data_IF_828262299384
#
_entry.id   IF_828262299384
#
_cell.length_a   1.000
_cell.length_b   1.000
_cell.length_c   1.000
_cell.angle_alpha   90.00
_cell.angle_beta   90.00
_cell.angle_gamma   90.00
#
_symmetry.space_group_name_H-M   'P 1'
#
loop_
_entity.id
_entity.type
_entity.pdbx_description
1 polymer ?
#
# COMPACT_ATOMS: atom_id res chain seq x y z
N UNK A 1 -22.46 14.71 9.23
CA UNK A 1 -21.11 14.37 8.77
C UNK A 1 -20.76 15.28 8.11
N UNK A 2 -19.86 15.74 7.75
CA UNK A 2 -19.14 17.05 6.84
C UNK A 2 -18.67 16.34 5.75
N UNK A 3 -18.69 16.92 4.06
CA UNK A 3 -18.17 16.17 3.42
C UNK A 3 -16.92 16.09 3.48
N UNK A 4 -15.51 16.55 4.31
CA UNK A 4 -14.35 16.35 3.91
C UNK A 4 -13.97 15.34 5.55
N UNK A 5 -15.23 15.37 6.58
CA UNK A 5 -14.79 13.91 6.95
C UNK A 5 -15.69 12.52 6.67
N UNK A 6 -16.04 13.23 5.69
CA UNK A 6 -16.43 11.37 5.03
C UNK A 6 -14.99 11.07 3.98
N UNK A 7 -14.59 12.37 3.04
CA UNK A 7 -13.38 11.80 2.39
C UNK A 7 -12.30 11.17 3.61
N UNK A 8 -12.07 12.11 4.57
CA UNK A 8 -10.97 11.88 5.55
C UNK A 8 -11.15 10.45 5.98
N UNK A 9 -12.21 9.92 5.84
CA UNK A 9 -12.73 8.82 6.92
C UNK A 9 -11.97 7.60 5.54
N UNK A 10 -12.68 7.88 4.30
CA UNK A 10 -12.08 6.45 3.54
C UNK A 10 -10.62 6.78 3.34
N UNK A 11 -9.64 7.88 2.92
CA UNK A 11 -8.28 8.18 3.19
C UNK A 11 -7.71 7.12 4.32
N UNK A 12 -8.39 7.56 5.82
CA UNK A 12 -8.21 6.64 6.85
C UNK A 12 -8.08 5.14 6.77
N UNK A 13 -8.89 4.80 6.50
CA UNK A 13 -9.64 3.14 5.74
C UNK A 13 -8.51 2.99 4.85
N UNK A 14 -8.07 3.27 3.90
CA UNK A 14 -7.14 3.21 2.72
C UNK A 14 -6.30 2.86 3.41
N UNK A 15 -5.33 3.78 4.01
CA UNK A 15 -4.00 3.65 4.82
C UNK A 15 -4.23 2.25 5.91
N UNK A 16 -5.40 2.37 6.56
CA UNK A 16 -5.47 0.85 7.88
C UNK A 16 -5.16 -0.29 6.94
N UNK A 17 -6.19 -0.46 5.78
CA UNK A 17 -5.95 -1.65 4.77
C UNK A 17 -4.10 -1.57 4.40
N UNK A 18 -3.67 -0.73 3.63
CA UNK A 18 -2.60 -1.15 3.62
C UNK A 18 -1.27 -1.50 4.47
N UNK A 19 -1.67 -0.83 6.09
CA UNK A 19 -0.88 -1.23 7.14
C UNK A 19 -0.94 -2.99 7.21
N UNK A 20 -2.78 -3.07 7.19
CA UNK A 20 -2.74 -4.09 7.47
C UNK A 20 -2.23 -5.53 7.08
N UNK A 21 -2.16 -5.17 5.47
CA UNK A 21 -1.09 -6.01 4.17
C UNK A 21 0.07 -6.15 5.02
N UNK A 22 0.55 -5.36 5.20
CA UNK A 22 1.95 -5.06 5.80
C UNK A 22 2.34 -6.31 7.01
N UNK A 23 1.01 -5.69 7.95
CA UNK A 23 1.18 -6.66 9.20
C UNK A 23 1.09 -7.83 9.18
N UNK A 24 -0.03 -8.35 8.01
CA UNK A 24 -0.33 -10.10 7.60
C UNK A 24 1.16 -10.59 6.92
N UNK A 25 1.21 -9.98 5.82
CA UNK A 25 2.76 -9.92 5.40
C UNK A 25 3.95 -10.92 6.27
N UNK A 26 3.74 -9.83 7.22
CA UNK A 26 4.87 -9.80 8.70
C UNK A 26 4.49 -11.27 9.28
N UNK A 27 3.56 -11.58 10.05
CA UNK A 27 2.80 -12.71 10.46
C UNK A 27 2.72 -13.85 9.75
N UNK A 28 2.39 -13.84 8.34
CA UNK A 28 2.56 -15.21 7.71
C UNK A 28 3.76 -15.78 7.41
N UNK A 29 5.40 -14.50 7.16
CA UNK A 29 6.35 -15.19 7.32
C UNK A 29 7.15 -15.37 8.60
N UNK A 30 6.03 -14.86 9.61
CA UNK A 30 6.63 -15.21 11.28
C UNK A 30 6.55 -16.81 10.83
N UNK A 31 4.97 -17.19 10.69
CA UNK A 31 4.33 -18.83 10.60
C UNK A 31 5.58 -19.76 9.64
N UNK A 32 6.48 -19.01 8.48
CA UNK A 32 6.75 -19.92 7.56
C UNK A 32 8.70 -20.62 8.64
N UNK A 33 8.58 -19.61 9.23
CA UNK A 33 10.24 -19.27 10.27
C UNK A 33 9.89 -20.39 11.17
N UNK A 34 8.59 -20.22 11.90
CA UNK A 34 8.18 -20.85 12.74
C UNK A 34 7.99 -22.15 12.20
N UNK A 35 7.70 -22.77 11.67
CA UNK A 35 7.32 -24.70 10.66
C UNK A 35 8.74 -24.56 10.34
N UNK A 36 9.56 -23.90 10.11
CA UNK A 36 11.45 -24.09 10.10
C UNK A 36 11.91 -24.64 10.82
N UNK A 37 11.78 -23.80 12.02
CA UNK A 37 12.29 -23.97 13.55
C UNK A 37 11.98 -25.09 14.37
N UNK A 38 10.59 -25.39 13.89
CA UNK A 38 9.82 -26.49 14.95
C UNK A 38 10.26 -27.69 14.09
N UNK A 39 10.67 -27.71 13.14
CA UNK A 39 11.63 -28.84 12.60
C UNK A 39 12.49 -29.43 13.42
N UNK A 40 13.53 -27.88 13.14
CA UNK A 40 14.97 -28.46 13.31
C UNK A 40 14.74 -28.94 15.66
N UNK A 41 14.00 -28.29 16.18
CA UNK A 41 13.94 -27.96 17.37
C UNK A 41 13.18 -29.61 17.92
N UNK A 42 12.35 -29.93 16.82
CA UNK A 42 11.71 -31.72 17.54
C UNK A 42 12.14 -32.87 16.54
N UNK A 43 13.48 -32.30 15.98
CA UNK A 43 14.24 -33.48 15.30
C UNK A 43 13.24 -34.01 14.26
N UNK A 44 12.65 -33.04 13.29
CA UNK A 44 11.60 -33.95 12.55
C UNK A 44 12.41 -33.85 10.97
N UNK A 45 11.65 -34.42 10.05
CA UNK A 45 12.66 -34.50 9.06
C UNK A 45 11.83 -33.58 8.25
N UNK A 46 13.14 -32.71 7.79
CA UNK A 46 12.59 -31.80 6.20
C UNK A 46 11.65 -31.79 5.49
N UNK A 47 11.08 -32.95 5.46
CA UNK A 47 10.16 -32.96 3.99
C UNK A 47 8.80 -32.86 5.09
N UNK A 48 9.13 -33.37 6.24
CA UNK A 48 7.59 -32.91 6.97
C UNK A 48 7.04 -31.87 6.88
N UNK A 49 5.95 -31.69 6.19
CA UNK A 49 5.15 -30.25 6.58
C UNK A 49 5.80 -29.73 5.34
N UNK A 50 6.11 -30.17 4.44
CA UNK A 50 6.85 -29.31 3.20
C UNK A 50 5.89 -28.86 2.19
N UNK A 51 4.81 -29.92 2.31
CA UNK A 51 3.79 -29.21 1.01
C UNK A 51 2.45 -28.15 2.24
N UNK A 52 2.29 -27.89 3.28
CA UNK A 52 1.85 -27.00 4.18
C UNK A 52 2.89 -26.01 3.81
N UNK A 53 4.34 -25.67 4.02
CA UNK A 53 4.69 -24.65 4.08
C UNK A 53 4.65 -23.86 2.68
N UNK A 54 4.80 -24.57 1.47
CA UNK A 54 4.39 -24.48 0.09
C UNK A 54 3.32 -23.43 0.60
N UNK A 55 1.93 -24.11 0.89
CA UNK A 55 0.91 -23.32 1.03
C UNK A 55 0.77 -22.18 1.78
N UNK A 56 1.68 -21.95 2.75
CA UNK A 56 2.17 -20.62 3.32
C UNK A 56 2.60 -19.78 2.80
N UNK A 57 3.65 -20.44 1.79
CA UNK A 57 4.55 -19.22 0.70
C UNK A 57 3.20 -18.75 -0.13
N UNK A 58 2.66 -19.46 -0.79
CA UNK A 58 1.24 -19.30 -1.94
C UNK A 58 0.89 -17.70 -0.62
N UNK A 59 0.49 -18.19 0.27
CA UNK A 59 -0.13 -16.90 1.12
C UNK A 59 0.37 -15.45 0.96
N UNK A 60 1.70 -15.84 1.33
CA UNK A 60 2.51 -14.64 1.24
C UNK A 60 2.48 -14.11 -0.19
N UNK A 61 2.70 -14.47 -1.41
CA UNK A 61 2.57 -14.24 -2.42
C UNK A 61 0.85 -13.78 -3.14
N UNK A 62 0.02 -14.34 -2.36
CA UNK A 62 -1.48 -13.40 -2.69
C UNK A 62 -1.14 -12.27 -1.66
N UNK A 63 -0.63 -12.13 -0.40
CA UNK A 63 -0.50 -11.08 0.20
C UNK A 63 0.06 -9.84 -0.65
N UNK A 64 1.24 -9.99 -1.44
CA UNK A 64 1.84 -9.37 -2.09
C UNK A 64 1.30 -8.53 -3.21
N UNK A 65 0.50 -9.27 -3.95
CA UNK A 65 -0.28 -8.83 -4.81
C UNK A 65 -1.21 -8.35 -4.87
N UNK A 66 -2.30 -8.27 -3.16
CA UNK A 66 -3.04 -7.58 -2.61
C UNK A 66 -2.52 -6.37 -2.09
N UNK A 67 -1.39 -5.71 -2.14
CA UNK A 67 -0.53 -4.95 -1.31
C UNK A 67 -0.50 -4.37 -2.64
N UNK A 68 -0.34 -4.59 -3.69
CA UNK A 68 0.40 -4.00 -5.68
C UNK A 68 -0.92 -3.62 -5.68
N UNK A 69 -2.21 -4.15 -5.23
CA UNK A 69 -3.56 -3.82 -5.92
C UNK A 69 -3.96 -2.46 -5.12
N UNK A 70 -3.67 -2.46 -3.47
CA UNK A 70 -4.47 -1.35 -2.66
C UNK A 70 -3.29 -0.18 -2.87
N UNK A 71 -2.19 -0.12 -3.50
CA UNK A 71 -1.17 1.00 -3.71
C UNK A 71 -1.42 1.06 -4.89
N UNK A 72 -2.27 0.47 -5.89
CA UNK A 72 -2.72 0.97 -7.04
C UNK A 72 -4.01 1.48 -7.06
N UNK A 73 -4.89 0.87 -6.16
CA UNK A 73 -6.55 2.00 -5.63
C UNK A 73 -6.12 3.00 -4.90
N UNK A 74 -4.60 3.21 -4.54
CA UNK A 74 -4.49 4.81 -3.52
C UNK A 74 -4.43 5.64 -5.29
N UNK A 75 -3.27 5.31 -5.71
CA UNK A 75 -3.07 6.39 -6.95
C UNK A 75 -4.68 6.27 -7.28
N UNK A 76 -5.57 6.03 -8.07
CA UNK A 76 -6.54 6.33 -8.56
C UNK A 76 -7.72 7.04 -7.78
N UNK A 77 -7.46 6.55 -6.51
CA UNK A 77 -8.15 7.41 -5.57
C UNK A 77 -7.49 8.57 -5.44
N UNK A 78 -6.15 9.08 -5.56
CA UNK A 78 -5.74 10.79 -5.46
C UNK A 78 -6.35 11.24 -6.95
N UNK A 79 -5.78 10.71 -8.40
CA UNK A 79 -6.58 10.83 -9.40
C UNK A 79 -8.26 11.61 -9.13
N UNK A 80 -9.20 10.89 -8.55
CA UNK A 80 -10.30 11.15 -8.71
C UNK A 80 -10.68 12.20 -7.59
N UNK A 81 -9.71 12.02 -6.38
CA UNK A 81 -9.48 13.78 -5.74
C UNK A 81 -9.47 14.68 -5.80
N UNK A 82 -8.33 14.41 -7.02
CA UNK A 82 -8.23 15.78 -7.96
C UNK A 82 -9.07 16.34 -8.56
N UNK A 83 -9.39 15.33 -9.55
CA UNK A 83 -10.60 15.53 -10.64
C UNK A 83 -12.04 15.84 -9.74
N UNK A 84 -12.30 15.49 -9.04
CA UNK A 84 -13.21 16.18 -7.86
C UNK A 84 -13.21 17.31 -7.39
N UNK A 85 -11.56 18.01 -6.99
CA UNK A 85 -11.57 19.12 -6.36
C UNK A 85 -11.63 19.44 -4.60
N UNK A 86 -11.60 18.25 -3.97
CA UNK A 86 -12.13 18.01 -2.95
C UNK A 86 -10.79 18.72 -2.09
N UNK A 87 -9.63 19.31 -2.57
CA UNK A 87 -9.02 20.46 -2.08
C UNK A 87 -7.98 19.65 -0.88
N UNK A 88 -7.57 19.79 -0.03
CA UNK A 88 -6.18 19.67 1.09
C UNK A 88 -5.99 18.17 0.61
N UNK A 89 -4.49 18.13 0.43
CA UNK A 89 -3.93 16.86 0.14
C UNK A 89 -3.57 15.69 1.27
N UNK A 90 -3.69 14.93 1.83
CA UNK A 90 -3.21 14.39 3.23
C UNK A 90 -2.42 13.50 2.34
N UNK A 91 -0.93 14.25 2.51
CA UNK A 91 0.14 13.50 1.84
C UNK A 91 0.45 12.95 3.37
N UNK A 92 0.80 11.28 3.21
CA UNK A 92 0.75 10.49 4.01
C UNK A 92 2.71 11.01 4.45
N UNK A 93 3.14 9.62 5.22
CA UNK A 93 4.62 10.43 6.02
C UNK A 93 5.31 10.59 4.49
N UNK A 94 6.15 11.73 4.81
CA UNK A 94 6.81 12.59 3.57
C UNK A 94 8.42 11.95 3.36
N UNK A 95 8.18 10.69 3.69
CA UNK A 95 9.55 9.85 3.25
C UNK A 95 9.31 8.91 2.35
N UNK A 96 8.44 9.18 0.88
CA UNK A 96 8.91 8.59 0.04
C UNK A 96 8.91 9.19 -1.60
N UNK A 97 10.30 8.65 -2.25
CA UNK A 97 11.50 9.27 -2.66
C UNK A 97 11.00 9.53 -3.72
N UNK A 98 11.02 10.92 -4.21
CA UNK A 98 10.22 11.91 -5.29
C UNK A 98 10.95 11.23 -6.53
N UNK A 99 9.70 10.72 -6.88
CA UNK A 99 9.41 10.42 -8.32
C UNK A 99 8.67 10.99 -8.71
N UNK A 100 7.75 12.20 -8.01
CA UNK A 100 6.43 12.97 -8.65
C UNK A 100 7.15 14.16 -8.96
N UNK A 101 6.71 14.54 -10.57
CA UNK A 101 6.90 15.41 -10.94
C UNK A 101 5.95 16.76 -10.32
N UNK A 102 6.88 17.68 -9.91
CA UNK A 102 6.19 18.76 -9.25
C UNK A 102 6.10 20.16 -9.45
N UNK A 103 5.59 20.21 -11.12
CA UNK A 103 5.57 20.93 -11.67
C UNK A 103 4.29 21.69 -11.55
N UNK A 104 3.64 22.97 -11.12
CA UNK A 104 3.02 23.05 -10.20
C UNK A 104 1.74 23.76 -11.59
N UNK A 105 0.90 23.17 -12.03
CA UNK A 105 -0.18 23.32 -13.16
C UNK A 105 -0.88 25.05 -13.22
N UNK A 106 0.06 25.92 -12.93
CA UNK A 106 -0.53 27.27 -13.32
C UNK A 106 0.70 28.37 -13.26
N UNK A 107 0.79 28.57 -14.70
CA UNK A 107 0.64 29.75 -15.42
C UNK A 107 1.21 29.87 -16.93
N UNK A 108 -0.33 29.88 -17.57
CA UNK A 108 -0.40 30.26 -18.87
C UNK A 108 0.12 31.46 -19.02
N UNK A 109 1.04 32.03 -19.16
CA UNK A 109 1.89 33.39 -19.41
C UNK A 109 1.57 33.82 -20.85
N UNK A 110 0.18 34.42 -20.97
CA UNK A 110 -0.52 35.31 -21.96
C UNK A 110 1.21 36.37 -22.08
N UNK A 111 1.61 35.83 -23.07
CA UNK A 111 2.38 37.25 -24.12
C UNK A 111 1.54 37.92 -24.94
N UNK A 112 0.78 39.13 -24.19
CA UNK A 112 0.60 40.13 -24.80
C UNK A 112 1.81 40.68 -24.88
N UNK A 113 2.35 41.30 -25.47
CA UNK A 113 3.10 42.77 -26.24
C UNK A 113 2.66 43.21 -27.38
N UNK A 114 1.96 44.49 -27.45
CA UNK A 114 1.79 45.57 -28.26
C UNK A 114 2.75 46.87 -27.77
N UNK A 115 3.56 47.09 -28.74
CA UNK A 115 4.12 48.37 -28.72
C UNK A 115 5.54 47.90 -29.72
#
# INVERSE_FOLDING_TARGET
MDHTQVIAGVASELHATEKALDDAITHATTLVQAMIGARTALSISPVAGAMSQTKAMEVIAALSTARESAVACHAELQKDHRRLGFGTYAAGPVDKPDEWDSRPMGHQERHLRVA
#
